data_IF_188284996210
#
_entry.id   IF_188284996210
#
_cell.length_a   1.000
_cell.length_b   1.000
_cell.length_c   1.000
_cell.angle_alpha   90.00
_cell.angle_beta   90.00
_cell.angle_gamma   90.00
#
_symmetry.space_group_name_H-M   'P 1'
#
loop_
_entity.id
_entity.type
_entity.pdbx_description
1 polymer ?
#
# COMPACT_ATOMS: atom_id res chain seq x y z
N UNK A 1 -10.21 -3.90 8.59
CA UNK A 1 -11.47 -4.23 7.37
C UNK A 1 -11.22 -3.19 6.02
N UNK A 2 -10.54 -2.26 6.07
CA UNK A 2 -9.97 -1.59 5.03
C UNK A 2 -9.00 -1.29 5.17
N UNK A 3 -7.84 -1.30 3.94
CA UNK A 3 -6.39 -0.86 3.70
C UNK A 3 -6.03 0.11 2.91
N UNK A 4 -5.46 1.42 3.06
CA UNK A 4 -4.88 2.25 2.21
C UNK A 4 -3.66 1.99 1.90
N UNK A 5 -2.87 2.34 0.85
CA UNK A 5 -1.54 2.57 0.43
C UNK A 5 -1.52 3.84 -0.51
N UNK A 6 -0.77 4.28 -0.14
CA UNK A 6 -0.32 5.96 -1.00
C UNK A 6 1.06 5.57 -0.79
N UNK A 7 1.69 6.60 -1.88
CA UNK A 7 2.92 6.90 -2.53
C UNK A 7 2.73 7.53 -4.15
N UNK A 8 3.92 8.73 -4.00
CA UNK A 8 4.55 9.24 -4.93
C UNK A 8 4.71 8.84 -6.19
N UNK A 9 5.04 9.70 -7.07
CA UNK A 9 6.05 9.22 -8.48
C UNK A 9 6.46 7.33 -8.46
N UNK A 10 7.48 7.16 -8.85
CA UNK A 10 7.79 5.72 -8.81
C UNK A 10 7.10 4.66 -7.81
N UNK A 11 6.72 5.40 -6.35
CA UNK A 11 5.71 4.85 -5.57
C UNK A 11 4.32 4.22 -5.76
N UNK A 12 3.73 5.16 -6.89
CA UNK A 12 2.71 4.81 -7.27
C UNK A 12 2.43 3.73 -7.79
N UNK A 13 2.86 3.00 -8.54
CA UNK A 13 3.01 2.05 -9.19
C UNK A 13 2.74 0.71 -8.04
N UNK A 14 3.78 1.14 -6.84
CA UNK A 14 4.33 -0.11 -5.82
C UNK A 14 2.67 -0.20 -4.82
N UNK A 15 2.09 1.00 -4.70
CA UNK A 15 1.09 1.04 -4.33
C UNK A 15 0.07 -0.04 -4.61
N UNK A 16 -0.18 -0.17 -6.44
CA UNK A 16 -1.58 -0.50 -6.86
C UNK A 16 -0.69 -2.19 -6.45
N UNK A 17 0.44 -2.56 -6.65
CA UNK A 17 1.01 -4.35 -6.29
C UNK A 17 0.54 -4.15 -4.69
N UNK A 18 0.96 -3.16 -4.18
CA UNK A 18 0.60 -3.72 -2.43
C UNK A 18 -0.33 -3.49 -2.35
N UNK A 19 -1.79 -3.08 -2.69
CA UNK A 19 -3.09 -3.43 -2.34
C UNK A 19 -3.40 -4.41 -3.06
N UNK A 20 -2.83 -4.24 -3.85
CA UNK A 20 -3.44 -6.00 -4.73
C UNK A 20 -3.12 -7.32 -3.78
N UNK A 21 -2.18 -7.10 -3.59
CA UNK A 21 -1.62 -8.85 -2.54
C UNK A 21 -2.76 -9.15 -1.55
N UNK A 22 -2.97 -8.07 -1.04
CA UNK A 22 -4.06 -8.02 0.36
C UNK A 22 -5.22 -8.25 -0.18
N UNK A 23 -5.68 -7.68 -1.09
CA UNK A 23 -6.97 -8.31 -1.83
C UNK A 23 -6.98 -9.38 -2.00
N UNK A 24 -6.20 -10.10 -2.84
CA UNK A 24 -6.01 -11.53 -3.29
C UNK A 24 -5.98 -12.59 -2.23
N UNK A 25 -5.04 -12.31 -1.37
CA UNK A 25 -4.57 -12.73 -0.39
C UNK A 25 -5.69 -13.15 1.16
N UNK A 26 -6.19 -12.16 0.61
CA UNK A 26 -7.65 -12.01 1.95
C UNK A 26 -8.77 -12.49 1.10
N UNK A 27 -8.86 -13.06 0.00
CA UNK A 27 -9.98 -13.26 -0.76
C UNK A 27 -11.58 -12.30 -0.73
N UNK A 28 -10.64 -10.78 -0.59
CA UNK A 28 -11.79 -9.48 -0.50
C UNK A 28 -11.91 -9.51 1.02
N UNK A 29 -11.73 -10.19 1.54
CA UNK A 29 -12.17 -10.29 3.14
C UNK A 29 -11.90 -9.11 3.88
N UNK A 30 -10.32 -8.04 2.97
CA UNK A 30 -10.25 -6.64 3.54
C UNK A 30 -10.31 -5.63 2.22
N UNK A 31 -11.13 -5.05 2.17
CA UNK A 31 -11.29 -3.47 0.69
C UNK A 31 -10.06 -3.06 0.77
N UNK A 32 -9.42 -2.90 -0.11
CA UNK A 32 -8.18 -2.15 -0.45
C UNK A 32 -8.72 -0.51 -1.56
N UNK A 33 -7.85 0.00 -1.51
CA UNK A 33 -7.70 1.29 -2.25
C UNK A 33 -6.11 1.61 -2.75
N UNK A 34 -5.61 2.65 -3.29
CA UNK A 34 -4.27 2.80 -3.67
C UNK A 34 -4.39 4.24 -4.41
N UNK A 35 -3.62 5.38 -4.01
CA UNK A 35 -3.56 6.49 -4.87
C UNK A 35 -1.93 6.99 -4.71
N UNK A 36 -1.86 8.29 -5.25
CA UNK A 36 -0.62 8.93 -5.05
C UNK A 36 -0.93 10.14 -3.68
N UNK A 37 -0.14 10.43 -2.88
CA UNK A 37 -0.27 10.86 -1.79
C UNK A 37 -1.08 12.95 -1.75
N UNK A 38 -0.71 13.00 -3.19
CA UNK A 38 -1.40 14.51 -3.90
C UNK A 38 -2.88 13.85 -4.32
N UNK A 39 -3.49 12.93 -4.92
CA UNK A 39 -4.05 12.42 -5.70
C UNK A 39 -5.00 12.05 -4.86
N UNK A 40 -5.32 11.45 -3.27
CA UNK A 40 -5.96 11.14 -2.63
C UNK A 40 -6.86 12.23 -1.90
N UNK A 41 -6.92 13.16 -1.94
CA UNK A 41 -7.08 14.38 -1.68
C UNK A 41 -8.66 14.56 -2.22
N UNK A 42 -8.75 14.32 -3.47
CA UNK A 42 -9.68 14.61 -4.55
C UNK A 42 -10.84 13.60 -4.22
N UNK A 43 -11.29 13.48 -3.13
CA UNK A 43 -12.13 12.18 -3.50
C UNK A 43 -11.64 11.17 -2.65
N UNK A 44 -11.00 9.98 -2.75
CA UNK A 44 -10.59 8.86 -2.69
C UNK A 44 -10.41 8.80 -0.73
N UNK A 45 -9.68 10.15 -0.34
CA UNK A 45 -9.67 10.39 0.86
C UNK A 45 -11.22 9.73 1.87
N UNK A 46 -12.49 9.88 0.77
CA UNK A 46 -13.87 9.64 1.36
C UNK A 46 -13.73 8.06 1.57
N UNK A 47 -12.97 7.39 1.68
CA UNK A 47 -13.35 5.70 2.07
C UNK A 47 -12.44 5.32 3.33
N UNK A 48 -11.71 6.57 3.96
CA UNK A 48 -11.13 6.19 5.20
C UNK A 48 -12.23 6.34 6.41
N UNK A 49 -12.33 5.11 7.54
CA UNK A 49 -13.35 5.58 8.11
C UNK A 49 -12.12 4.72 9.57
N UNK A 50 -12.92 4.47 11.06
CA UNK A 50 -12.19 3.55 11.69
C UNK A 50 -12.05 2.52 12.10
N UNK A 51 -11.73 1.83 10.90
CA UNK A 51 -11.48 0.38 10.66
C UNK A 51 -10.46 0.40 9.70
N UNK A 52 -10.08 1.23 8.98
CA UNK A 52 -8.94 1.92 8.64
C UNK A 52 -7.46 2.39 8.48
N UNK A 53 -7.04 1.80 8.00
CA UNK A 53 -5.45 1.85 8.16
C UNK A 53 -4.62 2.15 6.79
N UNK A 54 -4.03 3.13 6.93
CA UNK A 54 -3.64 3.92 5.82
C UNK A 54 -1.84 3.96 5.94
N UNK A 55 -1.48 3.47 4.99
CA UNK A 55 0.36 3.61 4.67
C UNK A 55 0.74 4.26 3.48
N UNK A 56 1.59 5.26 3.69
CA UNK A 56 2.25 5.99 3.12
C UNK A 56 3.84 5.56 2.56
N UNK A 57 3.89 4.84 1.55
CA UNK A 57 5.55 4.78 1.04
C UNK A 57 6.33 6.18 0.54
N UNK A 58 6.64 6.72 1.79
CA UNK A 58 7.74 7.72 1.92
C UNK A 58 8.80 7.98 0.68
N UNK A 59 8.89 9.18 -0.42
CA UNK A 59 9.79 9.40 -0.92
C UNK A 59 11.16 9.59 -0.70
N UNK A 60 11.93 9.19 -1.22
CA UNK A 60 13.58 9.35 -0.76
C UNK A 60 14.04 11.37 -1.51
N UNK A 61 13.07 10.89 -2.33
CA UNK A 61 13.66 12.40 -2.81
C UNK A 61 12.77 13.63 -1.98
N UNK A 62 13.76 14.65 -1.36
CA UNK A 62 13.02 15.50 -0.65
C UNK A 62 12.44 16.23 -0.81
N UNK A 63 11.81 16.74 -1.82
CA UNK A 63 10.83 17.74 -2.90
C UNK A 63 9.33 16.83 -2.24
N UNK A 64 9.32 15.61 -2.82
CA UNK A 64 8.13 14.99 -3.27
C UNK A 64 8.03 14.00 -1.40
N UNK A 65 8.66 14.38 -0.88
CA UNK A 65 8.65 13.37 0.63
C UNK A 65 7.82 14.61 1.53
N UNK A 66 7.84 16.15 1.34
CA UNK A 66 6.99 16.95 1.83
C UNK A 66 5.29 16.99 1.68
N UNK A 67 4.64 16.16 0.28
CA UNK A 67 3.80 16.03 0.33
C UNK A 67 3.17 14.54 0.71
N UNK A 68 4.06 13.71 0.89
CA UNK A 68 4.31 12.13 1.28
C UNK A 68 3.68 12.62 2.83
N UNK A 69 4.56 13.77 3.36
CA UNK A 69 4.67 13.40 4.98
C UNK A 69 3.25 14.46 5.42
N UNK A 70 2.98 15.69 4.86
CA UNK A 70 1.95 16.55 4.51
C UNK A 70 0.46 15.72 4.83
N UNK A 71 0.41 14.72 3.70
CA UNK A 71 -0.95 13.96 3.83
C UNK A 71 -0.93 13.05 4.64
N UNK A 72 0.32 12.07 5.36
CA UNK A 72 0.04 11.69 6.44
C UNK A 72 0.05 12.30 8.10
N UNK A 73 0.40 13.88 8.33
CA UNK A 73 -0.17 14.54 9.27
C UNK A 73 -1.46 14.96 9.07
N UNK A 74 -2.28 15.29 7.69
CA UNK A 74 -3.43 15.79 7.78
C UNK A 74 -4.60 14.44 7.95
N UNK A 75 -3.88 13.26 7.43
CA UNK A 75 -5.39 12.11 7.86
C UNK A 75 -4.59 11.21 9.43
N UNK A 76 -3.48 11.52 10.00
CA UNK A 76 -3.58 11.41 11.74
C UNK A 76 -4.49 12.61 12.41
N UNK A 77 -4.02 13.79 11.86
CA UNK A 77 -4.95 14.99 12.74
C UNK A 77 -6.24 14.66 12.61
N UNK A 78 -7.39 14.11 11.65
CA UNK A 78 -8.27 14.01 11.46
C UNK A 78 -8.77 13.64 12.36
N UNK A 79 -8.06 12.23 13.02
CA UNK A 79 -8.51 11.24 13.94
C UNK A 79 -9.66 10.26 13.44
N UNK A 80 -10.01 9.89 12.39
CA UNK A 80 -11.04 9.35 11.86
C UNK A 80 -10.39 7.96 11.57
N UNK A 81 -8.98 7.78 11.49
CA UNK A 81 -8.38 5.93 10.81
C UNK A 81 -8.20 5.36 12.01
N UNK A 82 -8.13 3.62 12.24
CA UNK A 82 -7.50 3.41 13.16
C UNK A 82 -5.98 3.35 13.52
N UNK A 83 -5.19 3.55 12.29
CA UNK A 83 -3.83 3.14 12.13
C UNK A 83 -3.39 4.41 10.80
N UNK A 84 -1.93 5.17 11.30
CA UNK A 84 -1.70 5.81 9.78
C UNK A 84 -0.66 5.32 9.86
N UNK A 85 0.55 5.14 9.24
CA UNK A 85 2.15 5.00 9.19
C UNK A 85 2.96 5.08 8.19
N UNK A 86 3.96 5.48 7.95
CA UNK A 86 5.25 6.44 7.02
C UNK A 86 5.82 4.62 6.72
N UNK A 87 5.97 4.30 6.00
CA UNK A 87 6.66 3.28 5.74
C UNK A 87 8.43 3.99 4.65
N UNK A 88 9.19 3.12 4.71
CA UNK A 88 10.34 3.07 4.13
C UNK A 88 11.85 3.65 4.28
N UNK A 89 12.47 4.67 4.65
CA UNK A 89 13.56 4.99 4.89
C UNK A 89 13.82 6.54 5.95
N UNK A 90 13.87 6.29 7.41
CA UNK A 90 14.16 7.53 7.98
C UNK A 90 15.07 8.73 7.70
N UNK A 91 14.50 10.25 7.45
CA UNK A 91 15.44 11.17 6.91
C UNK A 91 14.91 12.16 7.81
N UNK A 92 15.33 13.43 7.67
CA UNK A 92 15.14 14.84 8.47
C UNK A 92 14.11 15.57 8.48
N UNK A 93 13.18 15.04 7.17
CA UNK A 93 11.45 15.17 7.60
C UNK A 93 10.84 13.91 7.24
N UNK A 94 10.58 12.94 8.68
CA UNK A 94 10.34 12.10 9.07
C UNK A 94 9.01 12.47 9.58
N UNK A 95 7.63 11.42 9.20
CA UNK A 95 5.96 11.80 9.62
C UNK A 95 6.22 11.50 11.29
N UNK A 96 5.50 12.36 11.79
CA UNK A 96 5.48 12.60 13.45
C UNK A 96 4.28 11.57 14.29
N UNK A 97 4.23 10.56 13.33
CA UNK A 97 2.92 8.94 13.82
C UNK A 97 4.20 8.08 13.54
N UNK A 98 3.74 7.23 13.64
CA UNK A 98 4.23 5.16 13.59
C UNK A 98 4.85 5.12 12.27
N UNK A 99 6.16 5.22 12.22
CA UNK A 99 7.04 4.56 11.08
C UNK A 99 7.51 3.08 11.01
N UNK A 100 7.04 2.73 9.93
CA UNK A 100 8.15 1.22 9.69
C UNK A 100 9.43 1.80 8.43
N UNK A 101 10.17 1.95 9.50
CA UNK A 101 11.55 1.78 8.66
C UNK A 101 12.86 1.33 8.51
N UNK A 102 13.64 0.85 7.32
CA UNK A 102 14.12 -0.18 6.97
C UNK A 102 15.59 0.31 7.89
N UNK A 103 15.82 -0.19 9.09
CA UNK A 103 17.26 -0.24 9.46
C UNK A 103 18.43 -0.01 9.13
N UNK A 104 18.54 -0.26 7.83
CA UNK A 104 19.60 -0.29 7.06
C UNK A 104 19.27 0.58 5.80
N UNK A 105 17.88 1.44 5.64
CA UNK A 105 17.51 2.20 4.31
C UNK A 105 19.07 3.62 3.89
N UNK A 106 18.79 3.73 2.73
CA UNK A 106 19.96 4.30 2.65
C UNK A 106 18.87 5.82 2.11
N UNK A 107 18.67 7.38 2.39
CA UNK A 107 18.39 7.98 2.01
C UNK A 107 18.47 8.69 1.06
N UNK A 108 19.65 8.28 0.66
CA UNK A 108 19.84 8.76 -1.21
C UNK A 108 19.71 7.45 -2.29
N UNK A 109 19.29 6.54 -1.31
CA UNK A 109 18.66 5.53 -2.48
C UNK A 109 17.88 6.04 -3.79
N UNK A 110 17.73 5.88 -5.03
CA UNK A 110 16.69 6.48 -5.69
C UNK A 110 15.56 5.64 -5.81
N UNK A 111 14.75 6.02 -5.69
CA UNK A 111 13.22 5.87 -5.12
C UNK A 111 12.76 4.37 -6.21
N UNK A 112 13.33 4.23 -7.16
CA UNK A 112 13.04 3.07 -7.77
C UNK A 112 13.34 1.70 -7.24
N UNK A 113 14.95 1.89 -6.78
CA UNK A 113 15.98 1.02 -5.72
C UNK A 113 15.12 0.78 -4.59
N UNK A 114 14.50 1.94 -3.87
CA UNK A 114 13.62 1.91 -2.71
C UNK A 114 12.62 1.10 -2.51
N UNK A 115 11.58 0.90 -3.69
CA UNK A 115 10.21 0.10 -3.73
C UNK A 115 10.57 -1.49 -3.85
N UNK A 116 11.72 -2.03 -3.82
CA UNK A 116 12.37 -3.10 -3.32
C UNK A 116 12.21 -3.77 -2.47
N UNK A 117 12.72 -3.13 -0.96
CA UNK A 117 12.35 -3.39 0.21
C UNK A 117 11.48 -2.74 0.73
N UNK A 118 10.46 -2.16 0.13
CA UNK A 118 8.85 -1.35 0.67
C UNK A 118 8.08 -2.38 0.11
N UNK A 119 8.43 -3.38 -1.23
CA UNK A 119 7.52 -4.36 -1.47
C UNK A 119 7.41 -5.55 -0.52
N UNK A 120 8.62 -5.80 -0.03
CA UNK A 120 8.96 -6.61 0.57
C UNK A 120 7.96 -6.81 2.21
N UNK A 121 7.45 -4.88 2.52
CA UNK A 121 6.85 -5.24 3.86
C UNK A 121 5.25 -5.44 3.20
N UNK A 122 5.21 -4.86 2.19
CA UNK A 122 3.72 -5.24 1.78
C UNK A 122 3.22 -6.31 1.87
N UNK A 123 4.50 -7.45 0.85
CA UNK A 123 4.00 -8.73 0.81
C UNK A 123 4.07 -9.16 2.13
N UNK A 124 4.34 -8.60 3.08
CA UNK A 124 4.54 -9.18 4.46
C UNK A 124 3.56 -9.08 5.66
N UNK A 125 3.02 -7.78 5.09
CA UNK A 125 1.57 -7.37 5.49
C UNK A 125 0.39 -8.00 5.11
N UNK A 126 0.29 -8.69 3.39
CA UNK A 126 -0.30 -9.17 2.78
C UNK A 126 -0.23 -10.59 3.24
N UNK A 127 0.45 -11.33 3.39
CA UNK A 127 0.78 -12.43 3.47
C UNK A 127 0.10 -12.74 5.10
N UNK A 128 0.83 -11.96 6.43
CA UNK A 128 0.54 -12.00 7.27
C UNK A 128 -1.17 -11.89 7.76
N UNK A 129 -1.72 -11.09 7.08
CA UNK A 129 -3.75 -11.30 6.97
C UNK A 129 -3.93 -11.87 6.34
N UNK A 130 -3.60 -12.24 5.38
CA UNK A 130 -4.32 -13.90 4.73
C UNK A 130 -4.42 -14.91 6.23
N UNK A 131 -3.22 -15.37 6.55
CA UNK A 131 -3.50 -16.17 7.69
C UNK A 131 -4.17 -15.66 8.53
N UNK A 132 -4.30 -14.19 8.88
CA UNK A 132 -5.46 -13.73 10.34
C UNK A 132 -6.97 -13.54 9.88
N UNK A 133 -6.93 -14.05 8.42
CA UNK A 133 -8.19 -13.58 8.13
C UNK A 133 -8.57 -15.63 7.91
N UNK A 134 -7.89 -16.59 8.38
CA UNK A 134 -7.99 -18.20 8.12
C UNK A 134 -8.04 -18.92 6.81
N UNK A 135 -7.11 -17.53 5.43
CA UNK A 135 -7.17 -18.16 4.52
C UNK A 135 -5.97 -18.82 4.20
N UNK A 136 -6.25 -19.96 3.07
CA UNK A 136 -4.51 -20.54 2.79
C UNK A 136 -3.94 -19.44 1.97
N UNK A 137 -2.83 -18.99 2.17
CA UNK A 137 -1.95 -18.29 0.92
C UNK A 137 -1.28 -18.43 -0.12
N UNK A 138 -1.54 -19.88 -0.41
CA UNK A 138 -1.24 -20.49 -1.56
C UNK A 138 -1.89 -20.66 -2.50
N UNK A 139 -3.33 -20.88 -1.81
CA UNK A 139 -4.11 -20.97 -2.45
C UNK A 139 -5.30 -20.37 -2.03
N UNK A 140 -5.58 -18.84 -2.23
CA UNK A 140 -6.54 -17.66 -1.63
C UNK A 140 -8.03 -17.52 -1.71
N UNK A 141 -7.81 -18.28 -3.50
CA UNK A 141 -9.41 -18.16 -3.54
C UNK A 141 -10.26 -19.76 -3.65
N UNK A 142 -10.80 -20.04 -2.79
CA UNK A 142 -11.38 -21.80 -2.50
C UNK A 142 -12.51 -21.35 -3.08
N UNK A 143 -13.19 -20.53 -3.89
CA UNK A 143 -14.67 -20.35 -4.76
C UNK A 143 -13.79 -20.88 -6.23
N UNK A 144 -12.37 -20.75 -6.83
CA UNK A 144 -12.03 -20.73 -7.26
C UNK A 144 -12.04 -19.77 -9.24
N UNK A 145 -12.84 -18.58 -8.44
CA UNK A 145 -13.06 -17.50 -9.30
C UNK A 145 -12.09 -16.18 -9.94
N UNK A 146 -11.03 -16.86 -9.07
CA UNK A 146 -9.43 -16.17 -9.30
C UNK A 146 -8.91 -17.57 -9.25
N UNK A 147 -7.57 -17.78 -9.94
CA UNK A 147 -6.69 -18.77 -10.61
C UNK A 147 -5.53 -17.79 -10.99
N UNK A 148 -4.18 -18.49 -10.30
CA UNK A 148 -3.00 -18.37 -10.74
C UNK A 148 -2.60 -18.11 -11.89
N UNK A 149 -3.42 -18.94 -12.89
CA UNK A 149 -2.94 -18.68 -14.19
C UNK A 149 -4.66 -18.34 -14.67
N UNK A 150 -4.79 -17.57 -15.50
CA UNK A 150 -5.74 -16.91 -16.11
C UNK A 150 -6.47 -17.60 -17.10
N UNK A 151 -7.94 -17.90 -16.75
CA UNK A 151 -8.67 -18.56 -17.68
C UNK A 151 -9.58 -18.22 -17.85
N UNK A 152 -10.60 -18.16 -19.10
CA UNK A 152 -11.84 -18.56 -19.22
C UNK A 152 -11.26 -16.86 -20.48
N UNK A 153 -10.04 -16.55 -20.87
CA UNK A 153 -9.55 -15.23 -21.84
C UNK A 153 -9.70 -15.88 -22.91
N UNK A 154 -10.53 -15.49 -24.21
CA UNK A 154 -11.01 -15.77 -25.51
C UNK A 154 -10.22 -14.59 -26.36
N UNK A 155 -8.99 -15.58 -26.86
CA UNK A 155 -7.96 -14.60 -27.71
C UNK A 155 -8.99 -14.35 -29.15
N UNK A 156 -9.39 -13.04 -29.56
CA UNK A 156 -9.72 -12.66 -30.62
C UNK A 156 -8.41 -12.55 -32.29
N UNK A 157 -9.42 -12.52 -33.18
CA UNK A 157 -8.38 -12.28 -34.48
C UNK A 157 -8.18 -11.25 -34.71
N UNK A 158 -7.08 -10.64 -35.09
CA UNK A 158 -6.78 -9.37 -35.64
C UNK A 158 -6.83 -8.73 -36.56
N UNK A 159 -7.99 -7.61 -36.70
CA UNK A 159 -8.22 -7.18 -38.47
C UNK A 159 -6.68 -6.23 -38.65
#
# INVERSE_FOLDING_TARGET
DRITYLGSGSLSGLTREAQLKVLELTAGALTTIFDSSMGFRHGPKSYVNGKTIVFDFLSNDKYTRQYDVDILEEIKGDEICEKVVGVGTSDDNDFSGDNFFIKAGDKDLPELYQALPDVVFAQTFALMNSIKVNNTPDTPSASGTVNRVVKGVTIHDYE
#
